data_IF_637521732921
#
_entry.id   IF_637521732921
#
_cell.length_a   1.000
_cell.length_b   1.000
_cell.length_c   1.000
_cell.angle_alpha   90.00
_cell.angle_beta   90.00
_cell.angle_gamma   90.00
#
_symmetry.space_group_name_H-M   'P 1'
#
loop_
_entity.id
_entity.type
_entity.pdbx_description
1 polymer ?
#
# COMPACT_ATOMS: atom_id res chain seq x y z
N UNK A 1 56.30 32.24 48.30
CA UNK A 1 54.64 31.95 48.49
C UNK A 1 54.40 33.20 47.55
N UNK A 2 54.02 32.82 45.93
CA UNK A 2 53.42 32.03 45.20
C UNK A 2 51.80 31.99 45.54
N UNK A 3 50.97 32.65 44.24
CA UNK A 3 50.43 32.63 44.03
C UNK A 3 49.40 32.58 42.78
N UNK A 4 50.05 32.28 41.92
CA UNK A 4 49.72 31.96 40.46
C UNK A 4 47.49 31.92 40.70
N UNK A 5 46.98 32.62 39.91
CA UNK A 5 45.87 32.48 39.20
C UNK A 5 45.66 32.98 37.79
N UNK A 6 45.41 31.96 36.87
CA UNK A 6 45.63 32.43 35.67
C UNK A 6 44.22 32.85 34.91
N UNK A 7 44.05 33.86 34.31
CA UNK A 7 42.53 33.65 33.42
C UNK A 7 42.65 33.08 32.42
N UNK A 8 41.92 32.24 31.99
CA UNK A 8 41.44 31.77 30.65
C UNK A 8 40.79 32.85 30.00
N UNK A 9 40.74 33.80 29.21
CA UNK A 9 40.84 34.27 28.10
C UNK A 9 39.83 33.29 26.84
N UNK A 10 38.80 33.02 26.88
CA UNK A 10 38.22 32.32 25.52
C UNK A 10 38.46 33.20 24.70
N UNK A 11 38.99 32.29 23.76
CA UNK A 11 39.38 33.12 22.48
C UNK A 11 38.12 32.25 21.42
N UNK A 12 37.16 33.45 21.25
CA UNK A 12 36.34 33.36 20.61
C UNK A 12 35.76 33.11 18.87
N UNK A 13 37.29 33.39 18.49
CA UNK A 13 38.00 33.64 17.09
C UNK A 13 37.89 31.70 16.77
N UNK A 14 38.65 31.06 17.51
CA UNK A 14 39.14 29.70 18.10
C UNK A 14 37.70 28.80 17.70
N UNK A 15 36.49 29.30 18.68
CA UNK A 15 35.67 28.66 18.97
C UNK A 15 34.41 28.54 17.78
N UNK A 16 34.75 29.80 16.66
CA UNK A 16 34.08 30.01 15.67
C UNK A 16 34.62 29.00 14.41
N UNK A 17 35.98 28.94 14.31
CA UNK A 17 36.86 27.92 13.49
C UNK A 17 36.79 26.58 13.94
N UNK A 18 36.71 25.81 15.09
CA UNK A 18 35.85 24.82 15.32
C UNK A 18 34.58 24.34 15.47
N UNK A 19 33.60 25.87 15.36
CA UNK A 19 31.82 24.71 15.30
C UNK A 19 31.91 24.95 13.55
N UNK A 20 32.58 25.71 12.82
CA UNK A 20 32.15 25.62 11.40
C UNK A 20 33.48 24.39 10.79
N UNK A 21 34.27 24.02 11.39
CA UNK A 21 34.69 22.82 11.06
C UNK A 21 33.80 21.09 11.69
N UNK A 22 33.32 20.95 12.50
CA UNK A 22 32.53 20.41 12.97
C UNK A 22 31.26 20.08 12.11
N UNK A 23 30.59 21.40 11.37
CA UNK A 23 29.65 21.30 10.50
C UNK A 23 29.74 21.02 8.86
N UNK A 24 31.08 21.19 9.02
CA UNK A 24 31.80 20.58 7.03
C UNK A 24 31.59 19.20 7.46
N UNK A 25 32.40 18.36 8.59
CA UNK A 25 32.39 17.74 9.16
C UNK A 25 31.30 16.43 9.13
N UNK A 26 30.18 16.97 9.72
CA UNK A 26 29.10 16.90 10.31
C UNK A 26 28.07 16.49 8.96
N UNK A 27 28.31 17.46 7.49
CA UNK A 27 27.82 17.59 6.41
C UNK A 27 28.27 16.38 5.37
N UNK A 28 29.95 16.14 5.82
CA UNK A 28 30.38 14.95 4.59
C UNK A 28 29.79 13.61 5.30
N UNK A 29 29.74 13.70 7.01
CA UNK A 29 29.24 12.60 7.18
C UNK A 29 27.45 11.95 7.29
N UNK A 30 27.00 13.02 6.62
CA UNK A 30 25.35 12.85 6.31
C UNK A 30 25.25 12.79 5.23
N UNK A 31 26.17 12.77 3.72
CA UNK A 31 25.95 11.85 2.85
C UNK A 31 25.35 10.80 2.45
N UNK A 32 24.05 10.29 2.61
CA UNK A 32 23.12 9.09 2.50
C UNK A 32 23.61 8.25 1.65
N UNK A 33 24.18 7.27 1.55
CA UNK A 33 24.60 6.69 0.07
C UNK A 33 23.00 6.08 -0.47
N UNK A 34 21.92 6.42 0.23
CA UNK A 34 20.87 5.91 -0.36
C UNK A 34 19.92 7.91 -1.27
N UNK A 35 20.38 9.24 -0.82
CA UNK A 35 20.35 9.51 -2.18
C UNK A 35 20.21 9.44 -3.86
N UNK A 36 20.64 8.51 -3.79
CA UNK A 36 20.71 8.16 -5.39
C UNK A 36 19.35 8.16 -5.80
N UNK A 37 18.63 9.20 -6.73
CA UNK A 37 17.63 9.13 -7.40
C UNK A 37 17.48 6.95 -7.84
N UNK A 38 16.09 6.62 -6.93
CA UNK A 38 15.58 5.27 -7.60
C UNK A 38 16.23 5.52 -9.14
N UNK A 39 17.16 4.67 -9.53
CA UNK A 39 17.30 4.70 -10.84
C UNK A 39 16.05 4.13 -11.50
N UNK A 40 15.02 5.18 -12.46
CA UNK A 40 13.96 4.80 -13.06
C UNK A 40 13.87 3.28 -13.52
N UNK A 41 13.58 1.95 -12.65
CA UNK A 41 13.45 0.90 -13.05
C UNK A 41 13.71 0.80 -14.72
N UNK A 42 14.26 0.82 -15.75
CA UNK A 42 13.74 0.56 -17.33
C UNK A 42 12.81 -0.46 -17.41
N UNK A 43 11.97 -0.86 -16.89
CA UNK A 43 10.77 -1.84 -17.25
C UNK A 43 9.41 -1.32 -17.50
N UNK A 44 9.44 -1.58 -18.73
CA UNK A 44 8.32 -1.56 -19.39
C UNK A 44 7.18 -0.37 -19.13
N UNK A 45 6.77 1.01 -20.46
CA UNK A 45 5.99 1.97 -19.73
C UNK A 45 4.54 1.84 -19.87
N UNK A 46 4.08 0.59 -19.74
CA UNK A 46 3.01 0.38 -19.04
C UNK A 46 2.55 0.26 -17.70
N UNK A 47 3.67 -0.24 -16.91
CA UNK A 47 3.54 -0.60 -15.72
C UNK A 47 3.83 0.56 -14.87
N UNK A 48 4.95 1.50 -15.10
CA UNK A 48 5.28 2.69 -14.70
C UNK A 48 4.00 4.02 -14.94
N UNK A 49 3.02 3.74 -16.02
CA UNK A 49 1.46 4.59 -16.09
C UNK A 49 1.01 3.78 -15.18
N UNK A 50 0.37 2.46 -15.17
CA UNK A 50 -0.66 2.01 -14.21
C UNK A 50 -0.42 2.65 -12.76
N UNK A 51 0.64 2.74 -12.35
CA UNK A 51 0.96 3.10 -10.81
C UNK A 51 0.91 4.18 -10.63
N UNK A 52 0.83 5.47 -11.69
CA UNK A 52 0.23 7.06 -11.46
C UNK A 52 -1.15 7.15 -11.42
N UNK A 53 -2.12 5.55 -11.95
CA UNK A 53 -2.90 6.00 -11.47
C UNK A 53 -3.80 5.00 -10.14
N UNK A 54 -4.18 5.94 -9.79
CA UNK A 54 -5.02 5.42 -8.20
C UNK A 54 -5.61 3.86 -8.54
N UNK A 55 -5.25 3.06 -7.32
CA UNK A 55 -6.16 1.48 -7.46
C UNK A 55 -7.64 1.52 -7.90
N UNK A 56 -8.51 2.15 -6.79
CA UNK A 56 -9.68 2.14 -7.15
C UNK A 56 -10.33 3.12 -8.62
N UNK A 57 -9.76 3.83 -9.48
CA UNK A 57 -10.16 4.06 -10.62
C UNK A 57 -10.01 2.79 -11.58
N UNK A 58 -8.80 1.89 -11.74
CA UNK A 58 -8.64 0.55 -12.35
C UNK A 58 -10.12 -0.02 -11.98
N UNK A 59 -10.28 -0.40 -10.88
CA UNK A 59 -11.89 -1.46 -10.29
C UNK A 59 -12.94 -0.25 -10.68
N UNK A 60 -12.87 0.96 -10.62
CA UNK A 60 -14.17 1.54 -11.47
C UNK A 60 -13.85 1.78 -12.95
N UNK A 61 -13.18 1.77 -13.67
CA UNK A 61 -12.95 1.69 -14.93
C UNK A 61 -13.34 0.16 -15.79
N UNK A 62 -12.76 -0.46 -14.88
CA UNK A 62 -13.57 -2.58 -15.02
C UNK A 62 -14.94 -2.37 -15.16
N UNK A 63 -15.37 -1.94 -13.38
CA UNK A 63 -16.90 -1.97 -13.97
C UNK A 63 -17.76 -1.41 -14.83
N UNK A 64 -17.60 0.57 -15.04
CA UNK A 64 -17.96 1.15 -15.75
C UNK A 64 -18.08 -0.05 -17.28
N UNK A 65 -16.35 -0.15 -17.92
CA UNK A 65 -16.67 -1.38 -19.09
C UNK A 65 -17.52 -2.16 -18.97
N UNK A 66 -17.59 -3.28 -17.83
CA UNK A 66 -18.66 -4.33 -17.88
C UNK A 66 -19.88 -3.76 -17.82
N UNK A 67 -20.80 -2.78 -17.21
CA UNK A 67 -21.73 -2.20 -17.47
C UNK A 67 -22.41 -1.81 -18.60
N UNK A 68 -21.41 -0.92 -19.39
CA UNK A 68 -21.38 -0.39 -20.85
C UNK A 68 -21.28 -1.84 -21.30
N UNK A 69 -20.78 -2.78 -21.35
CA UNK A 69 -20.48 -4.27 -22.41
C UNK A 69 -21.98 -4.58 -22.17
N UNK A 70 -22.49 -4.68 -21.18
CA UNK A 70 -24.29 -5.27 -20.48
C UNK A 70 -25.21 -4.76 -21.55
N UNK A 71 -25.20 -3.73 -21.60
CA UNK A 71 -26.04 -2.40 -22.40
C UNK A 71 -25.85 -2.65 -23.92
N UNK A 72 -24.91 -3.25 -24.37
CA UNK A 72 -24.50 -3.50 -25.71
C UNK A 72 -24.70 -4.79 -26.07
N UNK A 73 -24.73 -6.00 -25.21
CA UNK A 73 -24.90 -7.34 -25.80
C UNK A 73 -25.59 -8.40 -24.61
N UNK A 74 -26.48 -8.77 -25.40
CA UNK A 74 -27.22 -9.46 -24.61
C UNK A 74 -26.76 -10.70 -23.23
N UNK A 75 -27.13 -9.98 -22.33
CA UNK A 75 -26.79 -10.88 -21.42
C UNK A 75 -28.23 -12.05 -20.78
N UNK A 76 -27.52 -12.94 -20.39
CA UNK A 76 -28.94 -13.91 -19.73
C UNK A 76 -29.89 -13.20 -18.84
N UNK A 77 -31.01 -13.20 -18.92
CA UNK A 77 -32.00 -12.60 -18.27
C UNK A 77 -31.71 -13.39 -16.31
N UNK A 78 -31.58 -12.85 -15.10
CA UNK A 78 -31.56 -14.00 -13.94
C UNK A 78 -32.58 -14.35 -14.02
N UNK A 79 -32.49 -16.09 -13.70
CA UNK A 79 -33.70 -16.76 -13.36
C UNK A 79 -34.75 -15.95 -11.56
N UNK A 80 -35.97 -16.26 -11.82
CA UNK A 80 -36.45 -15.60 -10.89
C UNK A 80 -35.83 -16.65 -9.35
N UNK A 81 -35.61 -15.67 -8.21
CA UNK A 81 -35.22 -16.19 -7.42
C UNK A 81 -33.78 -16.13 -7.10
N UNK A 82 -32.98 -16.51 -8.33
CA UNK A 82 -31.52 -15.85 -7.92
C UNK A 82 -31.17 -14.82 -8.23
N UNK A 83 -31.90 -14.01 -8.45
CA UNK A 83 -31.62 -12.22 -8.47
C UNK A 83 -31.67 -11.78 -6.76
N UNK A 84 -32.76 -12.41 -6.22
CA UNK A 84 -32.49 -12.52 -4.60
C UNK A 84 -31.42 -12.68 -3.71
N UNK A 85 -31.19 -13.75 -3.99
CA UNK A 85 -30.21 -14.52 -3.43
C UNK A 85 -28.71 -13.53 -4.17
N UNK A 86 -28.67 -13.12 -5.03
CA UNK A 86 -27.31 -12.21 -6.07
C UNK A 86 -27.47 -11.20 -5.21
N UNK A 87 -28.49 -10.59 -4.38
CA UNK A 87 -28.88 -9.19 -3.86
C UNK A 87 -28.53 -9.19 -2.30
N UNK A 88 -28.41 -10.38 -1.80
CA UNK A 88 -28.07 -10.79 -0.67
C UNK A 88 -26.63 -10.71 -0.34
N UNK A 89 -26.17 -11.62 -0.82
CA UNK A 89 -25.00 -11.80 -1.42
C UNK A 89 -24.31 -10.97 -1.85
N UNK A 90 -24.61 -9.83 -2.76
CA UNK A 90 -23.96 -8.75 -3.05
C UNK A 90 -24.19 -7.27 -1.88
N UNK A 91 -24.90 -7.38 -0.92
CA UNK A 91 -25.13 -6.90 0.24
C UNK A 91 -24.15 -7.28 1.02
N UNK A 92 -24.31 -8.43 1.50
CA UNK A 92 -23.19 -8.93 2.26
C UNK A 92 -21.73 -8.48 2.07
N UNK A 93 -21.06 -8.86 0.44
CA UNK A 93 -19.96 -8.52 0.21
C UNK A 93 -19.92 -6.72 0.10
N UNK A 94 -21.01 -6.26 -0.40
CA UNK A 94 -20.40 -4.42 -0.36
C UNK A 94 -20.58 -4.38 0.78
N UNK A 95 -21.23 -4.40 2.27
CA UNK A 95 -20.97 -4.16 3.82
C UNK A 95 -19.25 -4.81 4.01
N UNK A 96 -19.19 -5.86 3.79
CA UNK A 96 -17.81 -6.57 4.13
C UNK A 96 -16.53 -5.72 3.48
N UNK A 97 -16.93 -5.70 2.09
CA UNK A 97 -15.68 -4.52 0.89
C UNK A 97 -16.10 -3.14 1.66
N UNK A 98 -16.88 -2.39 2.30
CA UNK A 98 -16.82 -1.34 2.82
C UNK A 98 -16.39 -1.03 4.08
N UNK A 99 -16.02 -2.09 5.12
CA UNK A 99 -15.74 -2.80 6.52
C UNK A 99 -14.06 -2.63 6.17
N UNK A 100 -13.88 -3.35 5.25
CA UNK A 100 -12.47 -3.84 4.97
C UNK A 100 -11.53 -2.56 4.12
N UNK A 101 -12.60 -1.99 3.44
CA UNK A 101 -11.24 -0.87 2.63
C UNK A 101 -11.48 0.64 2.69
N UNK A 102 -12.21 1.20 3.37
CA UNK A 102 -12.82 2.66 3.90
C UNK A 102 -11.75 2.77 5.11
N UNK A 103 -11.55 1.65 5.67
CA UNK A 103 -10.45 1.75 6.64
C UNK A 103 -8.91 2.41 6.40
N UNK A 104 -8.65 2.08 5.58
CA UNK A 104 -7.23 2.27 4.95
C UNK A 104 -7.60 3.69 3.57
N UNK A 105 -8.31 3.47 2.65
CA UNK A 105 -8.94 4.68 1.61
C UNK A 105 -9.08 5.80 1.80
N UNK A 106 -9.97 5.95 3.35
CA UNK A 106 -9.56 7.21 4.33
C UNK A 106 -7.83 8.46 4.37
N UNK A 107 -7.13 6.85 4.95
CA UNK A 107 -5.88 7.20 5.01
C UNK A 107 -5.47 7.78 3.15
N UNK A 108 -5.31 6.96 2.42
CA UNK A 108 -5.32 7.56 1.03
C UNK A 108 -5.76 8.66 0.58
N UNK A 109 -7.15 8.80 0.33
CA UNK A 109 -8.30 10.38 0.02
C UNK A 109 -7.86 11.25 1.02
N UNK A 110 -7.58 11.65 2.28
CA UNK A 110 -7.26 12.74 3.10
C UNK A 110 -5.62 12.97 3.03
N UNK A 111 -4.54 11.71 2.82
CA UNK A 111 -2.86 11.85 2.44
C UNK A 111 -3.29 11.89 1.02
N UNK A 112 -3.34 13.12 0.63
CA UNK A 112 -2.52 13.42 -1.04
C UNK A 112 -1.54 13.52 -0.87
N UNK A 113 -0.83 12.93 -0.69
CA UNK A 113 0.55 12.43 -0.46
C UNK A 113 1.02 11.61 -1.26
N UNK A 114 1.40 12.37 -2.34
CA UNK A 114 3.12 12.87 -2.82
C UNK A 114 3.71 12.56 -1.39
N UNK A 115 4.62 11.35 -1.17
CA UNK A 115 5.96 11.62 -0.82
C UNK A 115 5.79 12.71 0.96
N UNK A 116 5.24 12.34 1.50
CA UNK A 116 5.60 13.14 2.67
C UNK A 116 6.53 12.61 3.49
N UNK A 117 8.00 12.84 3.18
CA UNK A 117 9.16 12.56 3.95
C UNK A 117 9.50 12.84 5.39
N UNK A 118 8.45 13.38 6.20
CA UNK A 118 8.17 13.78 7.75
C UNK A 118 7.46 12.54 8.32
N UNK A 119 7.32 11.63 7.64
CA UNK A 119 6.96 10.63 8.63
C UNK A 119 6.99 8.82 8.57
N UNK A 120 8.07 8.93 8.57
CA UNK A 120 8.77 7.34 8.56
C UNK A 120 7.84 6.55 9.27
N UNK A 121 7.16 5.46 9.01
CA UNK A 121 6.23 4.79 10.09
C UNK A 121 6.97 4.04 11.09
N UNK A 122 6.97 4.37 12.12
CA UNK A 122 8.05 4.26 13.08
C UNK A 122 7.92 2.66 13.54
N UNK A 123 7.20 1.87 13.03
CA UNK A 123 6.49 0.56 13.77
C UNK A 123 5.96 0.13 11.89
N UNK A 124 6.24 -1.66 11.68
CA UNK A 124 5.57 -1.93 10.84
C UNK A 124 4.10 -2.60 11.87
N UNK A 125 3.11 -2.03 10.79
CA UNK A 125 1.56 -2.51 11.75
C UNK A 125 0.88 -4.09 10.82
N UNK A 126 0.86 -5.30 11.95
CA UNK A 126 0.71 -6.09 11.57
C UNK A 126 -0.62 -7.04 12.29
N UNK A 127 -1.49 -6.33 12.82
CA UNK A 127 -2.39 -6.12 13.71
C UNK A 127 -3.93 -6.04 13.16
N UNK A 128 -4.37 -6.86 13.62
CA UNK A 128 -6.07 -6.54 12.99
C UNK A 128 -6.33 -7.61 12.37
N UNK A 129 -7.09 -6.95 10.79
CA UNK A 129 -7.24 -7.52 9.52
C UNK A 129 -5.94 -8.20 8.71
N UNK A 130 -4.68 -7.32 9.25
CA UNK A 130 -3.08 -7.45 8.52
C UNK A 130 -2.91 -9.04 8.72
N UNK A 131 -3.36 -9.74 10.38
CA UNK A 131 -3.05 -10.76 10.09
C UNK A 131 -3.62 -12.23 9.40
N UNK A 132 -4.83 -11.35 8.62
CA UNK A 132 -5.19 -12.11 7.99
C UNK A 132 -4.82 -12.69 5.93
N UNK A 133 -4.28 -10.88 5.90
CA UNK A 133 -3.83 -10.69 4.25
C UNK A 133 -2.68 -9.72 4.96
N UNK A 134 -1.89 -9.31 3.81
CA UNK A 134 -0.70 -8.09 3.90
C UNK A 134 -1.85 -7.04 2.81
N UNK A 135 -3.07 -7.41 2.20
CA UNK A 135 -3.13 -6.51 1.64
C UNK A 135 -4.94 -6.25 1.61
N UNK A 136 -5.34 -6.29 2.54
CA UNK A 136 -6.64 -6.09 3.12
C UNK A 136 -7.71 -4.99 2.58
N UNK A 137 -7.25 -3.78 2.26
CA UNK A 137 -7.32 -2.84 1.47
C UNK A 137 -8.10 -3.32 0.17
N UNK A 138 -7.30 -3.88 -0.84
CA UNK A 138 -7.46 -4.91 -2.17
C UNK A 138 -8.55 -5.88 -2.43
N UNK A 139 -8.68 -6.56 -1.24
CA UNK A 139 -10.12 -7.41 -0.61
C UNK A 139 -10.97 -6.37 -0.71
N UNK A 140 -10.99 -5.32 0.19
CA UNK A 140 -11.91 -4.41 0.09
C UNK A 140 -12.67 -4.32 -1.35
N UNK A 141 -11.52 -3.25 -1.88
CA UNK A 141 -12.35 -3.01 -3.43
C UNK A 141 -13.02 -3.84 -4.30
N UNK A 142 -11.96 -5.35 -4.14
CA UNK A 142 -12.81 -6.38 -5.15
C UNK A 142 -14.95 -6.83 -4.55
N UNK A 143 -14.64 -6.94 -3.24
CA UNK A 143 -15.85 -7.21 -2.24
C UNK A 143 -16.12 -6.10 -2.97
N UNK A 144 -16.26 -4.77 -2.54
CA UNK A 144 -17.23 -3.59 -3.26
C UNK A 144 -17.87 -4.18 -4.82
N UNK A 145 -16.33 -3.97 -5.23
CA UNK A 145 -16.80 -4.23 -6.84
C UNK A 145 -17.94 -5.52 -7.18
N UNK A 146 -17.44 -6.72 -6.41
CA UNK A 146 -18.36 -7.76 -6.89
C UNK A 146 -19.89 -7.98 -5.81
N UNK A 147 -19.74 -7.04 -4.73
CA UNK A 147 -21.35 -6.63 -4.17
C UNK A 147 -21.94 -5.86 -5.27
N UNK A 148 -21.71 -4.81 -5.83
CA UNK A 148 -22.46 -3.65 -6.45
C UNK A 148 -22.78 -4.31 -8.17
N UNK A 149 -21.33 -5.04 -8.24
CA UNK A 149 -22.32 -5.83 -9.70
C UNK A 149 -23.47 -6.78 -9.11
N UNK A 150 -23.18 -8.07 -7.97
CA UNK A 150 -24.31 -8.91 -7.70
C UNK A 150 -25.24 -7.93 -7.68
N UNK A 151 -25.69 -7.28 -7.17
CA UNK A 151 -26.85 -6.41 -6.56
C UNK A 151 -27.55 -5.95 -8.01
N UNK A 152 -26.76 -5.60 -8.51
CA UNK A 152 -27.50 -4.86 -10.22
C UNK A 152 -27.66 -6.33 -11.47
N UNK A 153 -27.11 -7.59 -10.61
CA UNK A 153 -27.31 -8.08 -12.18
C UNK A 153 -26.54 -7.88 -13.06
N UNK A 154 -24.63 -7.69 -13.04
CA UNK A 154 -23.80 -7.46 -13.78
C UNK A 154 -23.18 -8.45 -14.17
N UNK A 155 -23.23 -9.34 -14.57
CA UNK A 155 -22.73 -10.42 -15.71
C UNK A 155 -21.44 -9.84 -16.31
N UNK A 156 -21.21 -9.29 -16.90
CA UNK A 156 -19.92 -8.53 -17.79
C UNK A 156 -19.30 -8.03 -16.57
N UNK A 157 -20.24 -7.51 -15.70
CA UNK A 157 -18.75 -6.48 -14.80
C UNK A 157 -17.99 -7.48 -13.24
N UNK A 158 -19.22 -9.00 -13.26
CA UNK A 158 -18.71 -9.84 -12.72
C UNK A 158 -17.52 -10.31 -13.40
N UNK A 159 -17.11 -10.69 -14.56
CA UNK A 159 -16.38 -11.34 -15.80
C UNK A 159 -15.11 -10.81 -15.80
N UNK A 160 -15.26 -9.14 -15.70
CA UNK A 160 -14.54 -7.82 -15.76
C UNK A 160 -13.49 -8.18 -14.30
N UNK A 161 -14.12 -8.48 -13.46
CA UNK A 161 -13.62 -8.87 -11.97
C UNK A 161 -11.73 -8.99 -12.13
N UNK A 162 -11.78 -9.92 -12.85
CA UNK A 162 -10.18 -10.54 -13.16
C UNK A 162 -9.10 -9.17 -13.62
N UNK A 163 -9.39 -8.45 -14.67
CA UNK A 163 -8.66 -7.10 -14.72
C UNK A 163 -8.18 -6.53 -13.64
N UNK A 164 -8.59 -5.67 -12.51
CA UNK A 164 -8.44 -5.44 -11.24
C UNK A 164 -7.62 -6.12 -10.55
N UNK A 165 -7.82 -7.23 -10.22
CA UNK A 165 -7.10 -8.11 -9.74
C UNK A 165 -5.90 -8.85 -10.52
N UNK A 166 -5.87 -8.79 -11.43
CA UNK A 166 -4.57 -9.22 -12.13
C UNK A 166 -3.76 -8.22 -12.15
N UNK A 167 -3.93 -6.98 -12.35
CA UNK A 167 -3.48 -5.49 -12.50
C UNK A 167 -2.79 -5.39 -10.97
N UNK A 168 -3.43 -5.33 -9.90
CA UNK A 168 -3.51 -4.85 -8.59
C UNK A 168 -2.06 -6.26 -7.92
N UNK A 169 -2.65 -7.28 -8.48
CA UNK A 169 -1.43 -8.63 -7.89
C UNK A 169 -0.28 -8.57 -8.52
N UNK A 170 -0.25 -8.00 -10.06
CA UNK A 170 1.07 -7.98 -10.51
C UNK A 170 1.74 -6.81 -10.72
N UNK A 171 1.49 -5.63 -10.46
CA UNK A 171 1.43 -4.26 -10.71
C UNK A 171 1.57 -3.50 -8.98
N UNK A 172 0.50 -3.05 -8.39
CA UNK A 172 0.23 -2.45 -7.25
C UNK A 172 1.12 -3.44 -6.08
N UNK A 173 0.46 -4.53 -5.77
CA UNK A 173 1.25 -5.14 -4.52
C UNK A 173 2.83 -5.51 -4.75
N UNK A 174 3.34 -5.87 -5.79
CA UNK A 174 4.89 -6.02 -6.32
C UNK A 174 5.59 -4.61 -5.64
N UNK A 175 5.07 -3.82 -6.35
CA UNK A 175 5.75 -2.30 -6.14
C UNK A 175 5.48 -1.83 -4.73
N UNK A 176 4.53 -1.97 -4.00
CA UNK A 176 4.16 -1.70 -2.41
C UNK A 176 4.74 -2.66 -1.71
N UNK A 177 5.24 -4.01 -2.24
CA UNK A 177 6.23 -5.04 -0.80
C UNK A 177 7.71 -4.57 -1.07
N UNK A 178 7.95 -3.89 -2.69
CA UNK A 178 9.41 -3.41 -2.31
C UNK A 178 9.13 -2.34 -1.99
N UNK A 179 8.81 -1.59 -1.62
CA UNK A 179 8.48 -0.36 -0.69
C UNK A 179 8.55 -0.69 0.56
N UNK A 180 7.58 -1.38 1.07
CA UNK A 180 7.86 -1.73 2.19
C UNK A 180 8.91 -3.24 3.07
N UNK A 181 9.89 -3.80 1.91
CA UNK A 181 11.35 -4.31 1.90
C UNK A 181 12.13 -3.26 2.36
N UNK A 182 12.12 -2.24 1.76
CA UNK A 182 13.13 -1.02 1.31
C UNK A 182 13.07 -0.26 3.00
N UNK A 183 11.91 -0.18 3.12
CA UNK A 183 11.30 0.29 4.98
C UNK A 183 11.27 0.18 5.79
N UNK A 184 11.51 -1.58 5.60
CA UNK A 184 11.61 -2.23 7.23
C UNK A 184 12.14 -3.68 6.95
N UNK A 185 12.99 -3.55 5.80
CA UNK A 185 14.18 -5.25 5.63
C UNK A 185 13.19 -6.18 6.36
N UNK A 186 13.82 -6.63 6.98
CA UNK A 186 14.00 -8.34 8.06
C UNK A 186 12.65 -8.36 8.65
N UNK A 187 11.81 -7.40 9.13
CA UNK A 187 10.77 -7.26 10.34
C UNK A 187 9.61 -7.90 8.68
N UNK A 188 10.06 -6.95 7.64
CA UNK A 188 8.58 -6.83 7.00
C UNK A 188 8.73 -8.33 6.07
N UNK A 189 10.16 -9.14 5.57
CA UNK A 189 10.63 -10.15 4.67
C UNK A 189 9.69 -11.29 6.28
N UNK A 190 10.20 -11.40 7.82
CA UNK A 190 9.46 -12.41 8.29
C UNK A 190 8.08 -12.15 8.61
N UNK A 191 7.31 -11.37 8.27
CA UNK A 191 6.03 -11.05 8.13
C UNK A 191 5.47 -11.51 7.06
N UNK A 192 6.01 -11.02 5.83
CA UNK A 192 5.73 -12.19 4.42
C UNK A 192 5.37 -13.33 4.69
N UNK A 193 6.88 -14.17 5.24
CA UNK A 193 6.66 -15.61 5.68
C UNK A 193 5.37 -15.87 6.55
N UNK A 194 5.17 -15.54 7.38
CA UNK A 194 3.79 -16.25 7.75
C UNK A 194 2.24 -15.18 7.51
N UNK A 195 2.04 -14.21 6.58
CA UNK A 195 0.71 -13.84 6.27
C UNK A 195 0.82 -13.89 4.72
N UNK A 196 -0.11 -14.18 3.91
CA UNK A 196 -0.55 -14.25 2.51
C UNK A 196 -0.57 -13.32 1.34
N UNK A 197 -0.48 -13.44 0.57
CA UNK A 197 -0.83 -11.59 -0.26
C UNK A 197 -2.31 -10.90 0.19
N UNK A 198 -3.12 -12.26 -0.32
CA UNK A 198 -5.06 -11.93 -0.36
C UNK A 198 -5.20 -12.89 1.03
N UNK A 199 -5.06 -14.52 1.35
CA UNK A 199 -5.03 -15.02 2.50
C UNK A 199 -4.42 -15.53 3.06
N UNK A 200 -4.08 -15.42 4.26
CA UNK A 200 -3.53 -16.58 4.85
C UNK A 200 -4.39 -17.73 5.61
N UNK A 201 -4.08 -18.99 5.16
CA UNK A 201 -4.75 -20.17 5.56
C UNK A 201 -3.60 -20.51 6.46
N UNK A 202 -3.88 -20.33 7.71
CA UNK A 202 -3.70 -21.07 8.88
C UNK A 202 -2.39 -22.37 8.53
N UNK A 203 -1.24 -21.93 8.93
CA UNK A 203 -0.47 -22.75 8.89
C UNK A 203 -0.41 -23.48 10.13
N UNK A 204 -1.15 -24.94 10.70
CA UNK A 204 -0.61 -25.67 11.57
C UNK A 204 0.17 -25.73 12.08
N UNK A 205 0.74 -24.60 13.42
CA UNK A 205 1.86 -24.45 13.89
C UNK A 205 3.03 -25.75 14.04
N UNK A 206 3.88 -26.14 13.27
CA UNK A 206 4.82 -27.59 13.82
C UNK A 206 5.23 -27.55 15.11
N UNK A 207 4.48 -28.70 15.33
CA UNK A 207 5.05 -28.94 16.98
C UNK A 207 6.44 -29.18 16.54
N UNK A 208 7.46 -28.62 16.98
CA UNK A 208 9.31 -28.77 17.57
C UNK A 208 9.18 -29.70 18.39
N UNK A 209 9.41 -31.23 17.84
CA UNK A 209 9.68 -32.64 18.38
C UNK A 209 11.31 -32.55 17.66
#
# INVERSE_FOLDING_TARGET
>A
MDKQQVTGQVDFAQTRQRAGRLIEEGLAIGGNRNDQPIPASGGDGAGSVLLRIPPPLVYVAAFLLGFGLQRLLPAPAAPPGLVDWSQAVGAVLLTLGVVLGPANALMFLFRGTTLNPVRTPTRLFTGGVYRFSRNPMYIGLLLIYAGVALLHWQLYALLLIWIPFGVVDRVYIPFEEQRMLNEFGADYASYCGRVGRWLTIARPAGSAD
#
